data_IF_963531285284
#
_entry.id   IF_963531285284
#
_cell.length_a   1.000
_cell.length_b   1.000
_cell.length_c   1.000
_cell.angle_alpha   90.00
_cell.angle_beta   90.00
_cell.angle_gamma   90.00
#
_symmetry.space_group_name_H-M   'P 1'
#
loop_
_entity.id
_entity.type
_entity.pdbx_description
1 polymer ?
#
# COMPACT_ATOMS: atom_id res chain seq x y z
N UNK A 1 34.25 28.43 -39.55
CA UNK A 1 35.21 28.37 -38.28
C UNK A 1 36.12 29.17 -38.17
N UNK A 2 36.97 29.75 -37.82
CA UNK A 2 38.18 30.33 -37.40
C UNK A 2 39.37 29.37 -36.51
N UNK A 3 40.24 28.96 -37.23
CA UNK A 3 40.99 28.46 -36.20
C UNK A 3 41.31 28.84 -34.91
N UNK A 4 41.47 30.14 -34.81
CA UNK A 4 41.75 30.49 -33.24
C UNK A 4 40.40 30.19 -32.70
N UNK A 5 39.27 30.29 -32.68
CA UNK A 5 38.28 30.30 -31.97
C UNK A 5 37.69 28.61 -31.47
N UNK A 6 38.13 27.65 -32.93
CA UNK A 6 38.54 26.26 -32.10
C UNK A 6 38.96 26.56 -30.96
N UNK A 7 40.28 26.47 -31.22
CA UNK A 7 41.41 26.65 -30.12
C UNK A 7 40.82 27.24 -28.64
N UNK A 8 40.22 27.90 -28.93
CA UNK A 8 39.38 28.94 -27.42
C UNK A 8 38.77 28.11 -26.89
N UNK A 9 37.88 27.80 -27.96
CA UNK A 9 36.51 26.90 -27.51
C UNK A 9 36.92 24.97 -27.10
N UNK A 10 37.97 24.63 -27.51
CA UNK A 10 38.29 23.80 -26.80
C UNK A 10 39.53 23.79 -25.36
N UNK A 11 39.76 24.93 -25.63
CA UNK A 11 40.47 25.36 -24.29
C UNK A 11 39.96 25.49 -23.21
N UNK A 12 38.76 26.29 -23.59
CA UNK A 12 37.47 26.64 -22.48
C UNK A 12 36.38 25.15 -22.27
N UNK A 13 36.53 23.95 -22.96
CA UNK A 13 35.93 23.04 -22.80
C UNK A 13 36.73 22.23 -21.88
N UNK A 14 37.95 22.16 -21.99
CA UNK A 14 39.09 21.53 -21.34
C UNK A 14 39.31 22.41 -20.13
N UNK A 15 38.96 23.12 -19.89
CA UNK A 15 39.12 23.87 -18.10
C UNK A 15 38.09 23.54 -17.69
N UNK A 16 37.02 23.77 -18.20
CA UNK A 16 35.27 23.32 -17.91
C UNK A 16 35.87 21.82 -17.03
N UNK A 17 36.23 21.04 -18.18
CA UNK A 17 36.03 19.95 -17.63
C UNK A 17 36.78 19.18 -16.77
N UNK A 18 38.39 20.44 -16.61
CA UNK A 18 39.25 20.05 -15.29
C UNK A 18 38.26 20.34 -14.16
N UNK A 19 37.64 21.45 -13.97
CA UNK A 19 36.64 22.16 -13.10
C UNK A 19 35.64 20.96 -12.91
N UNK A 20 35.29 20.64 -13.76
CA UNK A 20 34.03 19.30 -13.38
C UNK A 20 34.51 18.23 -12.26
N UNK A 21 35.80 17.71 -12.99
CA UNK A 21 36.81 16.43 -12.26
C UNK A 21 37.01 17.21 -11.24
N UNK A 22 37.99 18.03 -10.99
CA UNK A 22 38.03 18.37 -9.62
C UNK A 22 37.04 18.45 -8.53
N UNK A 23 35.74 19.07 -8.87
CA UNK A 23 34.88 19.15 -8.14
C UNK A 23 34.16 17.47 -8.00
N UNK A 24 34.18 16.85 -9.19
CA UNK A 24 33.84 15.78 -8.50
C UNK A 24 34.33 14.77 -7.41
N UNK A 25 35.99 15.17 -7.69
CA UNK A 25 36.96 14.24 -6.85
C UNK A 25 36.86 14.55 -5.53
N UNK A 26 36.47 16.29 -5.08
CA UNK A 26 36.23 17.27 -4.00
C UNK A 26 35.42 16.73 -3.55
N UNK A 27 34.02 16.35 -4.55
CA UNK A 27 33.33 16.15 -3.69
C UNK A 27 32.93 13.91 -3.23
N UNK A 28 33.99 13.60 -3.89
CA UNK A 28 34.32 11.70 -3.53
C UNK A 28 34.96 11.98 -2.47
N UNK A 29 35.77 13.06 -2.13
CA UNK A 29 36.79 13.03 -0.56
C UNK A 29 36.04 13.52 0.46
N UNK A 30 34.24 14.44 0.07
CA UNK A 30 33.66 14.91 1.26
C UNK A 30 32.80 14.07 1.44
N UNK A 31 32.59 13.65 0.87
CA UNK A 31 30.77 12.39 0.66
C UNK A 31 31.16 11.05 0.60
N UNK A 32 31.81 10.68 1.79
CA UNK A 32 32.06 9.45 2.24
C UNK A 32 31.30 8.63 2.67
N UNK A 33 31.05 7.11 2.52
CA UNK A 33 29.81 6.59 3.28
C UNK A 33 30.25 6.70 4.79
N UNK A 34 31.44 6.19 5.14
CA UNK A 34 31.49 6.74 6.66
C UNK A 34 31.18 7.81 7.54
N UNK A 35 31.83 8.82 6.88
CA UNK A 35 31.34 10.25 7.13
C UNK A 35 29.50 10.58 6.90
N UNK A 36 28.77 10.04 6.10
CA UNK A 36 27.43 10.23 5.67
C UNK A 36 26.69 9.35 7.01
N UNK A 37 27.09 8.24 6.60
CA UNK A 37 26.81 7.26 8.37
C UNK A 37 26.95 7.54 9.73
N UNK A 38 27.89 8.70 9.65
CA UNK A 38 28.36 9.15 11.13
C UNK A 38 27.61 10.44 11.45
N UNK A 39 27.34 11.13 10.09
CA UNK A 39 25.82 12.21 10.63
C UNK A 39 24.51 12.03 10.46
N UNK A 40 24.28 10.81 9.81
CA UNK A 40 22.79 10.14 9.71
C UNK A 40 22.89 9.70 11.15
N UNK A 41 24.32 8.93 11.87
CA UNK A 41 24.01 8.21 13.13
C UNK A 41 23.46 9.58 14.37
N UNK A 42 24.09 10.50 13.95
CA UNK A 42 23.58 12.13 14.95
C UNK A 42 22.48 12.72 14.75
N UNK A 43 22.25 12.49 13.49
CA UNK A 43 20.62 13.45 13.33
C UNK A 43 19.41 12.56 13.51
N UNK A 44 19.39 10.75 13.49
CA UNK A 44 18.49 10.28 13.59
C UNK A 44 17.59 10.62 14.80
N UNK A 45 18.62 10.27 16.05
CA UNK A 45 17.91 10.94 17.25
C UNK A 45 16.76 12.11 17.13
N UNK A 46 16.98 13.34 16.34
CA UNK A 46 16.17 14.38 16.75
C UNK A 46 15.02 13.85 16.10
N UNK A 47 14.88 12.58 15.45
CA UNK A 47 13.36 12.66 14.31
C UNK A 47 12.86 11.44 15.34
N UNK A 48 13.72 10.39 15.57
CA UNK A 48 12.88 9.25 16.60
C UNK A 48 13.29 8.95 18.00
N UNK A 49 12.38 8.69 18.89
CA UNK A 49 12.43 8.10 19.66
C UNK A 49 12.69 6.66 20.43
N UNK A 50 13.53 5.81 19.64
CA UNK A 50 13.97 4.54 19.50
C UNK A 50 15.58 4.59 19.21
N UNK A 51 15.91 3.29 20.05
CA UNK A 51 17.57 3.11 19.53
C UNK A 51 17.41 2.52 18.42
N UNK A 52 18.30 2.93 17.29
CA UNK A 52 18.21 2.48 16.05
C UNK A 52 19.79 1.88 15.78
N UNK A 53 19.97 1.32 14.72
CA UNK A 53 21.53 0.70 14.18
C UNK A 53 21.54 0.75 12.44
N UNK A 54 22.04 0.81 11.91
CA UNK A 54 22.45 0.75 10.33
C UNK A 54 23.96 0.21 9.81
N UNK A 55 24.61 -0.18 9.42
CA UNK A 55 25.57 -0.44 8.71
C UNK A 55 26.03 0.70 7.88
N UNK A 56 25.57 1.31 6.76
CA UNK A 56 25.88 1.92 6.29
C UNK A 56 25.11 3.09 5.22
N UNK A 57 25.40 4.65 5.24
CA UNK A 57 25.14 5.07 3.86
C UNK A 57 25.85 5.71 3.06
N UNK A 58 25.17 5.56 2.14
CA UNK A 58 25.28 5.86 0.62
C UNK A 58 25.00 6.77 -0.03
N UNK A 59 25.74 7.64 -1.12
CA UNK A 59 24.99 8.53 -1.88
C UNK A 59 24.68 7.57 -3.18
N UNK A 60 23.53 7.70 -3.99
CA UNK A 60 23.69 7.03 -5.34
C UNK A 60 23.42 7.89 -6.63
N UNK A 61 23.92 8.76 -6.96
CA UNK A 61 24.38 9.81 -7.54
C UNK A 61 24.04 9.05 -9.25
N UNK A 62 25.05 8.17 -9.41
CA UNK A 62 25.14 7.75 -11.04
C UNK A 62 24.36 6.68 -11.33
N UNK A 63 23.25 5.63 -10.58
CA UNK A 63 22.44 4.67 -10.66
C UNK A 63 21.19 5.90 -11.07
N UNK A 64 20.73 6.92 -10.57
CA UNK A 64 19.90 7.38 -10.97
C UNK A 64 20.30 9.18 -11.58
N UNK A 65 21.31 9.66 -12.03
CA UNK A 65 21.60 10.85 -12.38
C UNK A 65 20.28 11.76 -13.70
N UNK A 66 19.86 12.82 -13.50
CA UNK A 66 20.12 13.82 -12.35
C UNK A 66 19.59 13.40 -11.38
N UNK A 67 19.04 12.65 -10.37
CA UNK A 67 18.70 12.20 -8.92
C UNK A 67 19.81 12.09 -8.11
N UNK A 68 19.77 12.50 -6.81
CA UNK A 68 20.34 12.08 -6.14
C UNK A 68 19.23 11.21 -4.90
N UNK A 69 19.94 10.04 -4.80
CA UNK A 69 19.41 8.84 -3.88
C UNK A 69 20.26 9.20 -2.69
N UNK A 70 19.79 8.80 -1.37
CA UNK A 70 20.41 8.24 0.01
C UNK A 70 20.36 6.68 0.17
N UNK A 71 21.20 5.69 -0.12
CA UNK A 71 21.30 4.50 0.08
C UNK A 71 21.10 3.95 1.69
N UNK A 72 21.01 3.59 2.50
CA UNK A 72 20.61 3.09 3.79
C UNK A 72 21.07 1.51 3.91
N UNK A 73 21.78 1.06 4.48
CA UNK A 73 21.91 -0.48 4.30
C UNK A 73 21.80 -1.22 5.62
N UNK A 74 20.89 -1.76 5.93
CA UNK A 74 20.63 -2.55 7.18
C UNK A 74 19.89 -1.53 8.27
N UNK A 75 19.00 -0.98 7.88
CA UNK A 75 18.68 -0.15 9.00
C UNK A 75 17.52 -1.27 10.12
N UNK A 76 18.12 -0.76 11.81
CA UNK A 76 17.62 -1.53 12.46
C UNK A 76 16.63 -0.92 13.62
N UNK A 77 15.46 -0.70 13.66
CA UNK A 77 14.76 0.07 14.79
C UNK A 77 14.69 -0.77 16.10
N UNK A 78 15.33 -0.28 17.36
CA UNK A 78 15.09 -1.48 18.34
C UNK A 78 13.43 -0.97 18.96
N UNK A 79 12.74 -1.80 19.35
CA UNK A 79 11.13 -1.78 19.47
C UNK A 79 11.40 -1.16 21.00
N UNK A 80 10.43 0.28 21.66
CA UNK A 80 10.88 0.60 22.82
C UNK A 80 10.13 0.21 23.70
N UNK A 81 9.19 -0.81 22.98
CA UNK A 81 8.21 -1.55 24.29
C UNK A 81 8.63 -2.86 24.74
N UNK A 82 8.43 -2.75 26.24
CA UNK A 82 8.87 -4.27 26.89
C UNK A 82 7.31 -5.04 27.04
N UNK A 83 7.37 -5.83 26.45
CA UNK A 83 6.81 -7.33 26.57
C UNK A 83 6.04 -7.50 25.02
N UNK A 84 6.78 -6.65 24.19
CA UNK A 84 6.61 -7.11 22.70
C UNK A 84 7.04 -7.85 22.49
N UNK A 85 6.73 -9.30 21.23
CA UNK A 85 6.59 -10.66 21.22
C UNK A 85 8.08 -10.19 20.60
N UNK A 86 8.60 -9.40 20.05
CA UNK A 86 9.76 -8.67 19.14
C UNK A 86 10.82 -7.60 20.02
N UNK A 87 12.14 -8.22 20.11
CA UNK A 87 12.83 -6.74 20.43
C UNK A 87 13.45 -5.48 19.25
N UNK A 88 13.33 -6.34 18.07
CA UNK A 88 13.11 -5.47 16.28
C UNK A 88 12.01 -4.67 16.25
N UNK A 89 11.77 -3.33 16.52
CA UNK A 89 10.70 -2.86 15.55
C UNK A 89 10.15 -2.61 14.23
N UNK A 90 11.66 -2.94 13.69
CA UNK A 90 11.43 -2.94 12.19
C UNK A 90 13.02 -3.17 11.52
N UNK A 91 13.28 -3.97 10.72
CA UNK A 91 14.45 -4.16 10.18
C UNK A 91 14.25 -4.02 8.83
N UNK A 92 15.33 -3.31 7.87
CA UNK A 92 14.68 -2.73 6.67
C UNK A 92 16.57 -3.40 5.96
N UNK A 93 16.43 -4.37 5.01
CA UNK A 93 18.04 -4.74 4.27
C UNK A 93 18.48 -3.54 3.33
N UNK A 94 17.43 -2.51 2.61
CA UNK A 94 18.14 -1.47 1.52
C UNK A 94 16.61 -0.45 1.61
N UNK A 95 17.12 0.52 2.36
CA UNK A 95 16.38 1.96 1.90
C UNK A 95 17.05 2.64 1.04
N UNK A 96 16.06 3.17 0.14
CA UNK A 96 16.59 4.03 -1.06
C UNK A 96 15.77 5.56 -0.63
N UNK A 97 15.92 6.61 -1.10
CA UNK A 97 15.09 7.23 -1.02
C UNK A 97 16.18 8.27 -1.76
N UNK A 98 15.48 9.08 -3.19
CA UNK A 98 15.66 10.12 -3.98
C UNK A 98 15.02 11.16 -4.24
N UNK A 99 15.73 12.50 -4.39
CA UNK A 99 15.39 13.30 -4.85
C UNK A 99 15.36 13.88 -5.91
N UNK A 100 14.74 14.91 -6.43
CA UNK A 100 14.85 15.80 -7.69
C UNK A 100 15.70 17.10 -7.17
N UNK A 101 17.04 16.91 -7.46
CA UNK A 101 18.06 17.98 -7.11
C UNK A 101 18.11 19.43 -8.03
N UNK A 102 17.25 18.55 -9.23
CA UNK A 102 17.23 19.90 -10.33
C UNK A 102 15.79 20.98 -9.77
N UNK A 103 15.00 20.38 -9.34
CA UNK A 103 13.73 20.58 -8.45
C UNK A 103 14.19 21.76 -7.43
N UNK A 104 15.19 20.93 -6.51
CA UNK A 104 15.81 21.31 -5.35
C UNK A 104 16.44 22.73 -5.58
N UNK A 105 17.27 23.06 -6.76
CA UNK A 105 18.23 23.69 -7.11
C UNK A 105 17.37 25.40 -7.52
N UNK A 106 15.93 24.95 -8.18
CA UNK A 106 15.26 25.70 -9.26
C UNK A 106 14.38 26.50 -8.36
N UNK A 107 14.13 25.86 -7.60
CA UNK A 107 12.65 26.02 -6.80
C UNK A 107 12.22 26.50 -5.18
N UNK A 108 13.63 25.72 -4.89
CA UNK A 108 13.85 25.60 -2.98
C UNK A 108 12.91 24.61 -2.02
N UNK A 109 12.50 23.38 -3.23
CA UNK A 109 11.58 22.57 -2.71
C UNK A 109 11.92 21.10 -2.75
N UNK A 110 11.94 20.49 -1.83
CA UNK A 110 12.45 19.02 -1.85
C UNK A 110 11.23 17.99 -1.96
N UNK A 111 11.56 17.25 -3.11
CA UNK A 111 10.99 16.52 -3.74
C UNK A 111 11.02 15.40 -3.48
N UNK A 112 10.89 14.66 -2.94
CA UNK A 112 11.00 12.75 -2.75
C UNK A 112 10.38 12.21 -4.13
N UNK A 113 11.50 11.91 -5.11
CA UNK A 113 10.99 11.71 -6.35
C UNK A 113 10.97 9.98 -6.32
N UNK A 114 11.32 9.11 -5.30
CA UNK A 114 11.10 7.32 -5.58
C UNK A 114 11.67 7.49 -4.09
N UNK A 115 10.76 6.54 -2.89
CA UNK A 115 11.26 6.04 -2.05
C UNK A 115 10.77 4.43 -2.20
N UNK A 116 12.28 3.38 -2.31
CA UNK A 116 12.05 2.02 -2.41
C UNK A 116 12.71 1.09 -1.02
N UNK A 117 12.34 0.56 -0.57
CA UNK A 117 12.30 -0.87 0.42
C UNK A 117 12.71 -2.11 -0.17
N UNK A 118 13.87 -2.40 0.37
CA UNK A 118 14.03 -3.79 -0.29
C UNK A 118 14.62 -5.17 0.58
N UNK A 119 13.25 -5.95 1.00
CA UNK A 119 13.90 -6.83 2.36
C UNK A 119 13.72 -6.36 3.47
N UNK A 120 12.90 -6.88 4.25
CA UNK A 120 13.12 -6.26 5.74
C UNK A 120 11.37 -6.94 5.96
N UNK A 121 11.48 -6.53 7.48
CA UNK A 121 10.33 -6.73 8.18
C UNK A 121 9.86 -5.86 9.24
N UNK A 122 8.59 -5.29 9.71
CA UNK A 122 8.23 -4.50 10.57
C UNK A 122 7.57 -5.34 11.74
N UNK A 123 7.56 -5.14 13.04
CA UNK A 123 6.80 -5.68 14.03
C UNK A 123 5.51 -4.49 14.62
N UNK A 124 4.65 -4.56 14.33
CA UNK A 124 3.53 -3.71 14.99
C UNK A 124 3.06 -4.63 16.46
N UNK A 125 3.23 -3.47 17.18
CA UNK A 125 2.58 -4.05 18.74
C UNK A 125 1.90 -3.25 19.18
N UNK A 126 0.85 -3.75 20.13
CA UNK A 126 -0.09 -2.86 21.07
C UNK A 126 -0.27 -3.87 21.95
N UNK A 127 -0.26 -3.18 23.27
CA UNK A 127 -0.51 -3.84 24.37
C UNK A 127 -1.49 -3.80 24.98
N UNK A 128 -1.75 -4.17 26.28
CA UNK A 128 -3.30 -4.40 26.53
C UNK A 128 -3.63 -2.62 27.67
N UNK A 129 -3.08 -1.60 27.62
CA UNK A 129 -3.22 -0.67 27.65
C UNK A 129 -3.49 0.22 26.68
N UNK A 130 -3.41 -0.35 25.21
CA UNK A 130 -3.56 0.72 23.94
C UNK A 130 -2.14 1.53 23.58
N UNK A 131 -1.62 1.13 24.18
CA UNK A 131 -0.25 1.69 23.87
C UNK A 131 0.49 0.76 22.75
N UNK A 132 1.10 1.78 21.64
CA UNK A 132 1.37 1.37 20.42
C UNK A 132 3.57 1.65 20.69
N UNK A 133 4.06 0.64 20.04
CA UNK A 133 5.36 0.69 19.44
C UNK A 133 5.68 1.41 18.16
N UNK A 134 4.69 1.91 17.31
CA UNK A 134 4.74 3.17 16.77
C UNK A 134 4.60 4.33 17.05
N UNK A 135 4.45 4.69 18.85
CA UNK A 135 5.16 5.95 19.07
C UNK A 135 6.34 6.35 19.32
N UNK A 136 7.61 6.52 18.40
CA UNK A 136 8.14 6.43 18.33
C UNK A 136 8.75 7.81 17.62
N UNK A 137 7.61 8.66 17.12
CA UNK A 137 8.18 10.25 16.50
C UNK A 137 7.64 10.72 17.95
N UNK A 138 8.64 12.15 18.02
CA UNK A 138 8.54 13.45 18.90
C UNK A 138 7.32 13.99 18.34
N UNK A 139 6.27 13.48 19.84
CA UNK A 139 4.98 15.23 19.44
C UNK A 139 5.59 16.23 18.90
N UNK A 140 4.97 16.79 17.85
CA UNK A 140 5.38 18.43 18.19
C UNK A 140 4.45 19.31 18.48
N UNK A 141 4.73 19.43 19.94
CA UNK A 141 3.89 20.88 20.42
C UNK A 141 3.06 21.72 19.25
N UNK A 142 2.14 22.10 19.57
CA UNK A 142 1.90 23.08 18.14
C UNK A 142 1.90 24.23 18.73
N UNK A 143 2.79 24.82 19.45
CA UNK A 143 3.28 26.25 20.17
C UNK A 143 4.44 26.83 20.11
N UNK A 144 4.98 26.03 18.83
CA UNK A 144 6.50 27.46 18.50
C UNK A 144 6.44 27.55 17.22
N UNK A 145 4.90 28.24 17.09
CA UNK A 145 5.14 29.19 15.59
C UNK A 145 6.03 30.36 15.84
N UNK A 146 7.57 30.35 15.90
CA UNK A 146 8.60 31.67 15.98
C UNK A 146 8.32 31.79 14.61
N UNK A 147 7.77 32.98 14.37
CA UNK A 147 7.86 33.86 12.67
C UNK A 147 9.23 33.73 12.26
N UNK A 148 9.88 32.97 12.40
CA UNK A 148 11.33 33.27 11.34
C UNK A 148 11.60 31.76 10.43
N UNK A 149 10.99 30.52 10.62
CA UNK A 149 11.46 29.72 10.08
C UNK A 149 10.83 29.65 8.72
N UNK A 150 11.79 29.76 7.40
CA UNK A 150 11.45 29.84 6.20
C UNK A 150 10.63 28.55 6.30
N UNK A 151 9.89 28.60 5.35
CA UNK A 151 8.49 27.79 5.24
C UNK A 151 9.59 26.90 3.75
N UNK A 152 10.10 25.45 4.46
CA UNK A 152 10.29 24.80 3.74
C UNK A 152 9.43 24.27 3.41
N UNK A 153 8.61 24.58 2.23
CA UNK A 153 6.97 23.71 1.54
C UNK A 153 7.62 22.45 1.11
N UNK A 154 7.69 21.32 2.18
CA UNK A 154 7.76 19.80 1.55
C UNK A 154 6.66 19.25 0.96
N UNK A 155 6.97 19.44 -0.30
CA UNK A 155 6.15 19.07 -1.79
C UNK A 155 6.75 17.24 -1.64
N UNK A 156 5.53 16.57 -1.00
CA UNK A 156 5.90 15.20 -1.66
C UNK A 156 5.26 14.58 -2.76
N UNK A 157 5.98 14.93 -3.97
CA UNK A 157 5.73 14.52 -5.04
C UNK A 157 6.28 13.11 -5.49
N UNK A 158 5.60 12.21 -4.75
CA UNK A 158 6.02 11.28 -4.90
C UNK A 158 6.00 9.62 -6.25
N UNK A 159 6.91 10.33 -6.33
CA UNK A 159 6.86 9.24 -8.06
C UNK A 159 6.84 8.34 -8.31
N UNK A 160 7.05 7.83 -7.04
CA UNK A 160 7.59 6.03 -7.31
C UNK A 160 7.82 5.92 -5.45
N UNK A 161 6.93 4.85 -5.20
CA UNK A 161 6.82 4.00 -4.34
C UNK A 161 7.57 2.22 -4.24
N UNK A 162 7.94 1.83 -4.10
CA UNK A 162 8.26 0.60 -3.95
C UNK A 162 8.72 -0.50 -3.11
N UNK A 163 8.34 -1.33 -2.71
CA UNK A 163 8.70 -2.02 -1.34
C UNK A 163 8.50 -3.40 -2.20
N UNK A 164 9.84 -4.40 -1.96
CA UNK A 164 10.36 -5.99 -2.37
C UNK A 164 10.44 -6.77 -1.31
N UNK A 165 9.66 -7.63 -1.32
CA UNK A 165 9.72 -8.58 0.01
C UNK A 165 10.13 -7.88 1.39
N UNK A 166 8.58 -7.52 1.32
CA UNK A 166 9.01 -6.57 3.13
C UNK A 166 7.83 -7.68 3.99
N UNK A 167 8.13 -7.72 5.08
CA UNK A 167 6.81 -8.39 5.71
C UNK A 167 6.51 -7.34 6.83
N UNK A 168 4.94 -8.10 7.43
CA UNK A 168 4.64 -6.96 8.41
C UNK A 168 4.04 -8.36 9.44
N UNK A 169 4.33 -7.40 10.55
CA UNK A 169 3.60 -8.78 11.51
C UNK A 169 2.88 -7.70 12.64
N UNK A 170 1.82 -8.08 12.49
CA UNK A 170 0.76 -6.89 13.38
C UNK A 170 0.36 -7.67 14.68
N UNK A 171 0.45 -7.15 15.32
CA UNK A 171 0.08 -7.69 17.11
C UNK A 171 -0.85 -6.81 18.00
N UNK A 172 -2.44 -7.13 18.67
CA UNK A 172 -2.30 -6.21 19.22
C UNK A 172 -3.88 -6.95 20.30
N UNK A 173 -2.78 -6.15 21.45
CA UNK A 173 -3.43 -7.56 22.60
C UNK A 173 -4.98 -6.64 23.08
N UNK A 174 -5.25 -5.62 22.91
CA UNK A 174 -6.39 -5.62 23.32
C UNK A 174 -7.77 -5.82 22.83
N UNK A 175 -7.31 -6.29 21.45
CA UNK A 175 -8.41 -6.79 19.96
C UNK A 175 -8.00 -8.32 20.24
N UNK A 176 -7.09 -9.06 21.02
CA UNK A 176 -6.67 -10.57 20.73
C UNK A 176 -6.76 -10.63 19.20
N UNK A 177 -5.55 -9.99 18.51
CA UNK A 177 -5.52 -9.66 17.05
C UNK A 177 -4.34 -9.63 16.63
N UNK A 178 -3.75 -10.75 16.03
CA UNK A 178 -2.91 -11.27 15.18
C UNK A 178 -2.56 -11.65 13.91
N UNK A 179 -1.45 -10.32 13.13
CA UNK A 179 -1.52 -10.98 11.49
C UNK A 179 -0.38 -10.87 10.95
N UNK A 180 -0.18 -11.65 9.73
CA UNK A 180 1.36 -12.00 9.51
C UNK A 180 1.52 -11.44 8.18
N UNK A 181 2.07 -11.01 7.58
CA UNK A 181 1.89 -10.40 6.35
C UNK A 181 3.30 -10.55 5.46
N UNK A 182 3.20 -11.66 4.88
CA UNK A 182 4.72 -11.87 4.14
C UNK A 182 4.68 -11.70 2.92
N UNK A 183 6.19 -11.32 1.73
CA UNK A 183 6.40 -11.27 0.85
C UNK A 183 5.64 -9.79 0.54
N UNK A 184 5.62 -8.98 1.08
CA UNK A 184 4.48 -7.77 -0.01
C UNK A 184 5.53 -6.92 -0.80
N UNK A 185 5.16 -7.21 -1.94
CA UNK A 185 5.68 -6.08 -2.96
C UNK A 185 4.68 -4.99 -3.38
N UNK A 186 5.25 -3.94 -3.96
CA UNK A 186 4.36 -2.81 -3.98
C UNK A 186 5.36 -2.01 -5.08
N UNK A 187 4.52 -1.42 -6.20
CA UNK A 187 4.88 -0.49 -7.03
C UNK A 187 4.03 0.70 -7.24
N UNK A 188 4.36 1.65 -6.74
CA UNK A 188 3.45 2.58 -7.31
C UNK A 188 3.90 3.86 -8.01
N UNK A 189 3.06 3.97 -9.01
CA UNK A 189 3.95 5.45 -9.78
C UNK A 189 2.76 6.21 -9.67
N UNK A 190 3.39 7.76 -9.62
CA UNK A 190 2.29 8.90 -9.69
C UNK A 190 2.84 10.37 -10.24
N UNK A 191 1.91 11.12 -10.46
CA UNK A 191 2.05 12.18 -10.94
C UNK A 191 1.08 12.85 -9.80
N UNK A 192 1.43 13.82 -9.32
CA UNK A 192 0.95 14.59 -8.23
C UNK A 192 0.79 16.57 -9.13
N UNK A 193 -0.49 16.91 -9.19
CA UNK A 193 0.06 18.49 -9.50
C UNK A 193 -1.68 19.24 -9.18
N UNK A 194 -1.25 19.51 -7.86
CA UNK A 194 -2.14 20.40 -7.05
C UNK A 194 -2.74 19.32 -6.02
N UNK A 195 -4.33 19.10 -6.24
CA UNK A 195 -5.19 18.06 -5.74
C UNK A 195 -5.64 16.79 -6.57
N UNK A 196 -4.81 16.96 -7.80
CA UNK A 196 -4.64 16.34 -8.93
C UNK A 196 -4.11 15.21 -8.69
N UNK A 197 -4.09 13.69 -8.94
CA UNK A 197 -3.39 12.68 -8.84
C UNK A 197 -3.66 11.69 -10.51
N UNK A 198 -2.81 11.12 -10.76
CA UNK A 198 -2.95 10.33 -11.62
C UNK A 198 -1.70 9.18 -11.40
N UNK A 199 -2.10 7.70 -11.12
CA UNK A 199 -1.22 6.82 -10.56
C UNK A 199 -1.79 5.52 -11.14
N UNK A 200 -0.25 4.57 -11.10
CA UNK A 200 -1.23 3.06 -10.79
C UNK A 200 -0.08 2.57 -9.77
N UNK A 201 -0.80 1.16 -8.77
CA UNK A 201 -0.46 0.58 -8.23
C UNK A 201 -0.67 -0.53 -8.64
N UNK A 202 0.42 -1.41 -8.39
CA UNK A 202 0.41 -3.06 -8.09
C UNK A 202 1.27 -3.27 -7.20
N UNK A 203 0.36 -4.51 -6.58
CA UNK A 203 0.89 -4.60 -5.01
C UNK A 203 0.77 -6.29 -4.94
N UNK A 204 1.25 -7.36 -4.31
CA UNK A 204 1.23 -8.45 -4.19
C UNK A 204 1.87 -9.00 -2.84
N UNK A 205 0.94 -9.98 -2.14
CA UNK A 205 1.37 -10.48 -0.87
C UNK A 205 1.53 -11.92 -1.16
N UNK A 206 2.63 -12.60 -1.03
CA UNK A 206 2.75 -13.91 -0.80
C UNK A 206 1.60 -15.20 0.10
N UNK A 207 1.42 -14.83 1.13
CA UNK A 207 0.58 -15.38 2.52
C UNK A 207 0.15 -13.96 3.48
N UNK A 208 -0.77 -14.07 4.08
CA UNK A 208 -1.63 -13.44 4.79
C UNK A 208 -2.32 -14.44 5.55
N UNK A 209 -1.64 -14.03 6.89
CA UNK A 209 -2.19 -15.05 8.23
C UNK A 209 -3.09 -14.16 8.76
N UNK A 210 -4.13 -14.08 9.91
CA UNK A 210 -4.96 -13.10 10.61
C UNK A 210 -5.96 -14.12 11.22
N UNK A 211 -5.23 -14.05 12.70
CA UNK A 211 -6.51 -14.51 13.47
C UNK A 211 -6.43 -13.20 15.08
N UNK A 212 -8.25 -13.86 15.25
CA UNK A 212 -8.78 -13.12 16.13
C UNK A 212 -9.31 -14.11 17.21
N UNK A 213 -8.82 -13.88 18.45
CA UNK A 213 -9.68 -14.48 19.85
C UNK A 213 -9.31 -13.89 20.55
N UNK A 214 -10.55 -13.32 21.37
CA UNK A 214 -11.46 -12.85 22.61
C UNK A 214 -12.07 -13.91 23.39
N UNK A 215 -13.24 -13.75 23.99
CA UNK A 215 -13.46 -14.46 25.21
C UNK A 215 -15.08 -14.88 24.24
N UNK A 216 -15.71 -13.75 23.10
CA UNK A 216 -16.71 -13.76 22.68
C UNK A 216 -16.48 -14.03 21.02
N UNK A 217 -15.09 -13.97 20.78
CA UNK A 217 -14.84 -14.52 19.19
C UNK A 217 -13.72 -15.35 19.66
N UNK A 218 -13.54 -16.33 17.87
CA UNK A 218 -12.49 -16.86 17.39
C UNK A 218 -12.70 -17.06 16.19
N UNK A 219 -11.62 -16.29 15.38
CA UNK A 219 -11.48 -16.22 13.84
C UNK A 219 -10.45 -16.15 13.47
N UNK A 220 -10.08 -16.77 12.46
CA UNK A 220 -9.02 -17.18 11.85
C UNK A 220 -9.15 -17.04 9.87
N UNK A 221 -8.50 -16.32 9.31
CA UNK A 221 -8.16 -15.87 8.00
C UNK A 221 -6.96 -16.72 7.23
N UNK A 222 -7.07 -17.30 6.07
CA UNK A 222 -5.54 -17.27 5.12
C UNK A 222 -6.10 -16.48 4.18
N UNK A 223 -4.78 -16.30 3.83
CA UNK A 223 -5.15 -15.61 1.82
C UNK A 223 -3.42 -15.77 1.29
N UNK A 224 -3.66 -16.41 0.26
CA UNK A 224 -2.16 -16.73 -0.26
C UNK A 224 -2.32 -15.92 -1.66
N UNK A 225 -1.42 -15.59 -2.27
CA UNK A 225 -0.49 -14.90 -3.55
C UNK A 225 -1.71 -13.58 -3.85
N UNK A 226 -2.16 -13.26 -2.74
CA UNK A 226 -2.92 -11.58 -3.13
C UNK A 226 -2.13 -10.96 -4.16
N UNK A 227 -2.95 -10.51 -5.17
CA UNK A 227 -2.89 -9.53 -6.27
C UNK A 227 -3.33 -8.50 -6.33
N UNK A 228 -3.36 -7.18 -6.31
CA UNK A 228 -4.00 -5.54 -6.45
C UNK A 228 -3.02 -5.37 -8.09
N UNK A 229 -3.56 -4.74 -8.65
CA UNK A 229 -3.32 -3.73 -10.16
C UNK A 229 -4.45 -3.16 -9.84
N UNK A 230 -4.01 -1.68 -10.02
CA UNK A 230 -5.41 -0.70 -10.66
C UNK A 230 -4.56 0.60 -11.08
N UNK A 231 -5.51 1.27 -11.84
CA UNK A 231 -4.87 2.65 -12.30
C UNK A 231 -6.20 3.69 -11.64
N UNK A 232 -6.00 4.66 -11.08
CA UNK A 232 -6.36 5.79 -10.65
C UNK A 232 -6.28 7.31 -11.09
N UNK A 233 -7.14 8.03 -11.55
CA UNK A 233 -7.54 9.76 -11.63
C UNK A 233 -8.05 9.92 -10.62
N UNK A 234 -7.56 10.95 -9.88
CA UNK A 234 -8.25 11.46 -8.84
C UNK A 234 -8.50 12.83 -9.18
N UNK A 235 -8.97 13.93 -9.13
CA UNK A 235 -9.34 15.31 -9.66
C UNK A 235 -10.42 16.31 -8.29
N UNK A 236 -9.14 16.40 -7.47
CA UNK A 236 -9.93 16.85 -5.77
C UNK A 236 -11.14 15.88 -5.33
N UNK A 237 -12.07 15.79 -4.96
CA UNK A 237 -12.71 14.47 -4.34
C UNK A 237 -13.57 13.87 -5.28
N UNK A 238 -13.14 13.69 -6.72
CA UNK A 238 -13.37 12.65 -7.72
C UNK A 238 -12.89 11.80 -7.83
N UNK A 239 -12.92 10.62 -7.90
CA UNK A 239 -12.04 9.59 -8.37
C UNK A 239 -12.51 8.76 -9.65
N UNK A 240 -11.50 8.24 -10.53
CA UNK A 240 -11.95 7.46 -11.60
C UNK A 240 -10.65 6.36 -11.32
N UNK A 241 -11.16 5.20 -10.97
CA UNK A 241 -10.83 4.01 -10.58
C UNK A 241 -10.37 2.69 -11.48
N UNK A 242 -10.09 1.99 -12.35
CA UNK A 242 -9.70 0.74 -12.84
C UNK A 242 -8.94 -0.47 -12.31
N UNK A 243 -9.51 -1.03 -11.23
CA UNK A 243 -8.96 -2.43 -9.93
C UNK A 243 -9.31 -3.50 -10.17
N UNK A 244 -8.33 -4.43 -10.40
CA UNK A 244 -8.18 -6.00 -10.51
C UNK A 244 -7.56 -6.47 -8.64
N UNK A 245 -8.85 -7.06 -8.58
CA UNK A 245 -7.67 -8.21 -7.44
C UNK A 245 -8.04 -9.64 -6.99
N UNK A 246 -7.22 -10.43 -6.83
CA UNK A 246 -7.03 -11.85 -7.38
C UNK A 246 -6.44 -12.10 -6.33
N UNK A 247 -6.83 -13.64 -5.93
CA UNK A 247 -5.92 -14.65 -5.10
C UNK A 247 -6.03 -16.12 -5.39
N UNK A 248 -5.19 -17.11 -5.03
CA UNK A 248 -4.86 -18.53 -5.13
C UNK A 248 -5.80 -19.31 -4.07
N UNK A 249 -5.86 -18.76 -3.21
CA UNK A 249 -6.49 -19.59 -1.99
C UNK A 249 -7.04 -18.61 -0.82
N UNK A 250 -7.90 -18.74 -0.01
CA UNK A 250 -8.88 -18.06 0.94
C UNK A 250 -9.38 -19.16 2.22
N UNK A 251 -8.72 -19.34 2.97
CA UNK A 251 -9.51 -20.33 4.16
C UNK A 251 -10.29 -19.09 5.14
N UNK A 252 -11.27 -19.63 5.81
CA UNK A 252 -12.16 -18.33 6.42
C UNK A 252 -12.60 -19.79 7.67
N UNK A 253 -11.98 -19.47 9.16
CA UNK A 253 -12.83 -20.04 9.62
C UNK A 253 -13.23 -19.22 11.31
N UNK A 254 -14.30 -19.57 12.13
CA UNK A 254 -14.90 -18.69 13.28
C UNK A 254 -15.57 -19.76 13.96
N UNK A 255 -16.35 -19.88 15.18
CA UNK A 255 -17.01 -20.83 15.82
C UNK A 255 -18.10 -21.25 15.29
N UNK A 256 -18.84 -22.36 14.77
CA UNK A 256 -19.47 -22.58 13.98
C UNK A 256 -19.86 -22.68 12.14
N UNK A 257 -18.51 -21.75 11.87
CA UNK A 257 -18.66 -21.10 10.50
C UNK A 257 -16.75 -21.46 9.58
N UNK A 258 -17.24 -22.19 8.35
CA UNK A 258 -15.57 -22.63 7.84
C UNK A 258 -16.14 -21.94 6.40
N UNK A 259 -15.58 -21.53 5.64
CA UNK A 259 -15.28 -21.43 4.23
C UNK A 259 -13.74 -21.46 3.63
N UNK A 260 -14.28 -22.02 2.64
CA UNK A 260 -12.46 -21.86 1.77
C UNK A 260 -12.99 -21.81 0.11
N UNK A 261 -12.16 -21.26 -0.48
CA UNK A 261 -11.74 -20.96 -2.32
C UNK A 261 -10.94 -21.45 -2.75
N UNK A 262 -10.27 -21.79 -3.69
CA UNK A 262 -9.13 -21.92 -4.63
C UNK A 262 -8.62 -20.79 -5.06
N UNK A 263 -9.77 -19.86 -5.77
CA UNK A 263 -9.20 -18.69 -6.49
C UNK A 263 -10.36 -17.65 -6.15
N UNK A 264 -10.17 -16.31 -6.08
CA UNK A 264 -10.82 -15.11 -6.87
C UNK A 264 -10.23 -14.22 -7.60
N UNK A 265 -11.05 -13.45 -8.41
CA UNK A 265 -10.95 -12.59 -9.21
C UNK A 265 -12.12 -11.60 -8.98
N UNK A 266 -11.74 -9.90 -8.47
CA UNK A 266 -12.76 -8.97 -8.35
C UNK A 266 -12.04 -8.14 -9.23
N UNK A 267 -12.55 -7.30 -10.29
CA UNK A 267 -12.70 -5.86 -11.09
C UNK A 267 -13.83 -5.69 -10.44
N UNK A 268 -13.09 -3.82 -10.42
CA UNK A 268 -13.75 -2.66 -10.46
C UNK A 268 -13.66 -1.88 -11.63
N UNK A 269 -14.26 -0.97 -12.15
CA UNK A 269 -14.56 -0.24 -13.16
C UNK A 269 -15.33 0.76 -12.98
N UNK A 270 -15.05 2.18 -12.62
CA UNK A 270 -16.01 2.91 -11.97
C UNK A 270 -15.50 4.31 -11.57
N UNK A 271 -16.46 5.26 -11.23
CA UNK A 271 -16.02 6.66 -10.66
C UNK A 271 -16.90 6.63 -8.94
N UNK A 272 -16.00 7.20 -7.96
CA UNK A 272 -16.38 8.08 -6.45
C UNK A 272 -16.58 9.14 -7.08
N UNK A 273 -17.76 10.08 -6.68
CA UNK A 273 -18.06 11.11 -6.74
C UNK A 273 -17.78 11.64 -5.48
N UNK A 274 -17.26 12.89 -4.92
CA UNK A 274 -17.58 13.81 -3.46
C UNK A 274 -16.92 12.63 -2.52
N UNK A 275 -16.21 11.42 -3.05
CA UNK A 275 -15.64 10.36 -1.58
C UNK A 275 -17.44 9.59 -1.62
N UNK A 276 -17.98 10.24 -1.59
CA UNK A 276 -19.36 8.94 -1.23
C UNK A 276 -20.33 8.66 -2.13
N UNK A 277 -19.82 9.02 -3.58
CA UNK A 277 -20.94 8.41 -4.97
C UNK A 277 -20.29 7.35 -5.90
N UNK A 278 -20.71 5.86 -5.52
CA UNK A 278 -19.59 5.06 -6.14
C UNK A 278 -20.82 4.41 -7.53
N UNK A 279 -20.20 4.65 -8.41
CA UNK A 279 -21.15 4.76 -9.81
C UNK A 279 -20.00 3.44 -10.83
N UNK A 280 -20.17 2.26 -10.78
CA UNK A 280 -19.59 1.55 -12.23
C UNK A 280 -20.13 -0.11 -12.02
N UNK A 281 -19.17 -0.82 -12.86
CA UNK A 281 -19.64 -2.16 -12.75
C UNK A 281 -18.41 -2.94 -11.87
N UNK A 282 -18.89 -3.74 -11.29
CA UNK A 282 -17.78 -4.77 -10.65
C UNK A 282 -18.25 -6.06 -11.58
N UNK A 283 -17.08 -7.06 -11.24
CA UNK A 283 -17.12 -8.25 -12.09
C UNK A 283 -16.55 -9.30 -10.90
N UNK A 284 -17.07 -10.61 -10.49
CA UNK A 284 -16.58 -11.49 -9.54
C UNK A 284 -16.73 -12.43 -9.77
N UNK A 285 -15.81 -13.44 -9.74
CA UNK A 285 -15.25 -14.79 -9.82
C UNK A 285 -14.49 -15.37 -8.83
N UNK A 286 -15.71 -16.54 -8.39
CA UNK A 286 -14.69 -17.66 -7.14
C UNK A 286 -14.76 -18.60 -7.75
N UNK A 287 -13.67 -19.84 -7.73
CA UNK A 287 -13.80 -20.55 -8.45
C UNK A 287 -13.61 -21.85 -6.71
N UNK A 288 -14.26 -23.09 -6.56
CA UNK A 288 -14.23 -23.87 -5.42
C UNK A 288 -14.59 -23.76 -4.30
N UNK A 289 -15.65 -22.79 -4.03
CA UNK A 289 -15.93 -21.79 -2.88
C UNK A 289 -17.10 -23.39 -2.07
N UNK A 290 -16.09 -24.00 -1.03
CA UNK A 290 -17.23 -24.23 0.34
C UNK A 290 -17.37 -23.63 1.60
N UNK A 291 -18.82 -24.20 1.68
CA UNK A 291 -19.30 -23.27 2.87
C UNK A 291 -19.84 -24.06 4.12
N UNK A 292 -19.42 -24.03 4.86
CA UNK A 292 -20.05 -24.70 6.45
C UNK A 292 -20.70 -24.18 7.36
N UNK A 293 -21.81 -24.60 8.03
CA UNK A 293 -22.58 -23.73 8.92
C UNK A 293 -23.15 -24.43 10.00
N UNK A 294 -22.81 -24.73 11.31
CA UNK A 294 -23.56 -25.99 12.01
C UNK A 294 -23.15 -27.26 11.93
N UNK A 295 -22.12 -27.39 11.39
CA UNK A 295 -21.69 -29.27 10.96
C UNK A 295 -22.54 -29.34 9.71
N UNK A 296 -23.16 -28.27 8.70
CA UNK A 296 -23.66 -28.11 7.49
C UNK A 296 -23.18 -28.24 6.62
N UNK A 297 -22.78 -28.52 5.79
CA UNK A 297 -22.20 -28.13 4.19
C UNK A 297 -23.42 -27.64 3.47
N UNK A 298 -23.11 -25.82 3.40
CA UNK A 298 -24.05 -25.52 2.72
C UNK A 298 -23.83 -25.28 0.66
N UNK A 299 -22.34 -25.34 0.86
CA UNK A 299 -21.95 -25.05 -0.65
C UNK A 299 -20.42 -26.37 -0.51
N UNK A 300 -20.77 -26.76 -1.81
CA UNK A 300 -19.55 -27.83 -1.86
C UNK A 300 -19.12 -27.62 -3.22
N UNK A 301 -17.60 -27.21 -3.04
CA UNK A 301 -16.84 -26.57 -4.44
C UNK A 301 -17.72 -26.01 -5.35
N UNK A 302 -18.41 -25.14 -5.30
CA UNK A 302 -19.51 -23.95 -6.46
C UNK A 302 -18.22 -23.09 -6.94
N UNK A 303 -18.61 -23.07 -8.05
CA UNK A 303 -18.04 -21.57 -9.00
C UNK A 303 -19.37 -20.67 -8.85
N UNK A 304 -18.65 -19.97 -8.40
CA UNK A 304 -19.78 -18.27 -8.13
C UNK A 304 -19.09 -17.37 -9.45
N UNK A 305 -20.11 -17.06 -10.84
CA UNK A 305 -19.39 -15.87 -11.00
C UNK A 305 -20.53 -14.74 -10.68
N UNK A 306 -20.49 -13.18 -10.98
CA UNK A 306 -21.27 -12.12 -10.82
C UNK A 306 -20.56 -10.93 -11.75
N UNK A 307 -21.64 -10.38 -12.34
CA UNK A 307 -21.51 -8.98 -13.10
C UNK A 307 -22.28 -7.87 -12.67
N UNK A 308 -22.47 -6.86 -11.63
CA UNK A 308 -22.97 -6.00 -11.55
C UNK A 308 -22.86 -4.62 -11.45
N UNK A 309 -23.45 -4.26 -12.08
CA UNK A 309 -23.73 -2.65 -12.52
C UNK A 309 -24.05 -1.81 -11.28
N UNK A 310 -23.47 -1.50 -10.45
CA UNK A 310 -23.47 -0.77 -8.93
C UNK A 310 -23.72 0.88 -9.30
N UNK A 311 -24.51 1.09 -8.58
CA UNK A 311 -24.98 2.69 -7.93
C UNK A 311 -24.94 2.83 -6.49
N UNK A 312 -24.10 3.23 -5.88
CA UNK A 312 -24.26 3.19 -4.55
C UNK A 312 -24.13 4.64 -3.91
N UNK A 313 -24.13 5.03 -2.64
CA UNK A 313 -24.13 6.10 -1.61
C UNK A 313 -23.65 5.65 -0.35
N UNK A 314 -22.42 6.02 -0.59
CA UNK A 314 -21.46 5.55 1.10
C UNK A 314 -22.31 6.12 2.52
N UNK A 315 -22.84 7.42 2.69
CA UNK A 315 -23.07 8.04 3.65
C UNK A 315 -24.69 7.65 4.21
N UNK A 316 -25.34 7.52 2.87
CA UNK A 316 -26.74 6.48 3.27
C UNK A 316 -26.79 5.20 3.41
N UNK A 317 -25.40 4.95 3.21
CA UNK A 317 -25.21 2.86 2.53
C UNK A 317 -26.44 2.73 2.01
N UNK A 318 -27.09 3.39 0.69
CA UNK A 318 -28.04 2.84 0.12
C UNK A 318 -27.21 2.43 -1.48
N UNK A 319 -27.71 1.69 -1.49
CA UNK A 319 -27.03 0.78 -2.72
C UNK A 319 -27.98 0.04 -4.08
N UNK A 320 -28.09 0.64 -5.51
CA UNK A 320 -29.15 0.07 -6.32
C UNK A 320 -27.96 -0.54 -7.24
N UNK A 321 -28.63 -1.75 -7.41
CA UNK A 321 -28.17 -3.00 -8.30
C UNK A 321 -28.87 -2.93 -9.97
N UNK A 322 -28.18 -2.64 -10.39
CA UNK A 322 -28.50 -2.51 -12.25
C UNK A 322 -29.10 -4.53 -12.26
N UNK A 323 -29.51 -4.44 -13.68
CA UNK A 323 -29.54 -5.49 -14.36
C UNK A 323 -28.13 -6.76 -14.08
N UNK A 324 -28.27 -7.01 -13.40
CA UNK A 324 -27.08 -7.90 -12.62
C UNK A 324 -27.59 -9.30 -12.89
N UNK A 325 -26.33 -10.33 -13.40
CA UNK A 325 -26.04 -12.02 -13.88
C UNK A 325 -25.14 -12.18 -12.59
N UNK A 326 -25.81 -13.40 -11.78
CA UNK A 326 -25.28 -14.07 -11.25
C UNK A 326 -25.52 -15.94 -11.33
N UNK A 327 -24.34 -16.05 -11.92
CA UNK A 327 -23.76 -17.58 -11.94
C UNK A 327 -23.71 -18.52 -10.94
N UNK A 328 -24.10 -19.39 -10.44
CA UNK A 328 -23.59 -20.64 -9.36
C UNK A 328 -23.74 -22.08 -9.85
N UNK A 329 -22.78 -22.62 -10.48
CA UNK A 329 -22.44 -23.81 -11.01
C UNK A 329 -23.23 -23.30 -12.84
N UNK A 330 -23.82 -24.12 -12.71
CA UNK A 330 -24.94 -24.07 -14.21
C UNK A 330 -26.45 -22.90 -13.72
N UNK A 331 -26.17 -23.04 -12.80
CA UNK A 331 -27.50 -21.83 -12.27
C UNK A 331 -27.14 -20.82 -12.74
N UNK A 332 -28.13 -20.05 -13.86
CA UNK A 332 -28.21 -18.17 -13.79
C UNK A 332 -28.70 -17.85 -13.35
N UNK A 333 -28.78 -16.58 -12.72
CA UNK A 333 -29.89 -16.20 -12.16
C UNK A 333 -29.94 -14.85 -12.71
N UNK A 334 -31.01 -13.60 -13.15
CA UNK A 334 -31.00 -12.81 -13.12
C UNK A 334 -31.09 -12.02 -12.13
N UNK A 335 -30.11 -10.77 -11.75
CA UNK A 335 -30.59 -9.98 -10.35
C UNK A 335 -30.98 -8.20 -10.76
N UNK A 336 -31.75 -7.59 -10.03
CA UNK A 336 -31.85 -6.51 -9.73
C UNK A 336 -33.07 -5.95 -8.75
N UNK A 337 -32.20 -4.82 -8.29
CA UNK A 337 -32.93 -4.37 -7.02
C UNK A 337 -31.93 -3.03 -6.17
N UNK A 338 -32.43 -3.30 -4.66
CA UNK A 338 -32.07 -2.45 -3.75
C UNK A 338 -31.90 -2.69 -2.25
N UNK A 339 -30.58 -2.34 -1.97
CA UNK A 339 -30.19 -2.61 -0.41
C UNK A 339 -30.12 -0.97 0.09
N UNK A 340 -30.76 -0.74 1.11
CA UNK A 340 -30.11 0.22 1.98
C UNK A 340 -30.44 -0.03 3.67
N UNK A 341 -29.57 0.48 4.18
CA UNK A 341 -29.30 0.87 5.74
C UNK A 341 -29.72 2.32 6.47
N UNK A 342 -30.91 2.56 6.70
CA UNK A 342 -31.35 3.76 7.13
C UNK A 342 -31.21 3.09 9.05
N UNK A 343 -30.38 3.84 9.72
CA UNK A 343 -29.64 3.28 10.75
C UNK A 343 -28.99 2.05 11.45
N UNK A 344 -30.00 1.05 12.11
CA UNK A 344 -29.50 -0.12 12.50
C UNK A 344 -30.44 -1.45 11.27
N UNK A 345 -31.32 -0.76 10.19
CA UNK A 345 -32.40 -1.53 10.01
C UNK A 345 -31.77 -2.02 8.37
N UNK A 346 -31.69 -2.83 7.87
CA UNK A 346 -31.10 -3.44 6.58
C UNK A 346 -33.01 -3.71 6.27
N UNK A 347 -32.75 -2.99 5.11
CA UNK A 347 -33.92 -3.06 3.93
C UNK A 347 -33.19 -3.56 2.32
N UNK A 348 -33.92 -5.08 2.42
CA UNK A 348 -33.94 -5.12 1.11
C UNK A 348 -34.95 -5.39 -0.14
N UNK A 349 -34.98 -4.90 -1.03
CA UNK A 349 -35.54 -5.10 -2.41
C UNK A 349 -35.22 -5.52 -3.45
N UNK A 350 -34.92 -7.05 -3.93
CA UNK A 350 -34.21 -7.90 -4.58
C UNK A 350 -35.24 -8.81 -5.40
N UNK A 351 -35.18 -8.53 -7.02
CA UNK A 351 -36.22 -9.38 -7.97
C UNK A 351 -35.02 -10.39 -8.56
N UNK A 352 -35.29 -11.23 -8.01
CA UNK A 352 -33.92 -12.92 -8.79
C UNK A 352 -35.18 -13.67 -9.67
N UNK A 353 -34.45 -13.51 -10.96
CA UNK A 353 -35.42 -14.43 -11.82
C UNK A 353 -34.18 -15.20 -12.28
N UNK A 354 -34.86 -16.70 -12.24
CA UNK A 354 -33.83 -17.79 -13.30
C UNK A 354 -34.56 -18.40 -14.75
N UNK A 355 -33.51 -18.73 -15.18
CA UNK A 355 -33.93 -19.59 -16.75
C UNK A 355 -34.63 -20.52 -16.80
N UNK A 356 -33.72 -21.63 -15.89
CA UNK A 356 -34.27 -23.03 -15.47
C UNK A 356 -33.58 -23.15 -14.36
N UNK A 357 -33.95 -23.74 -12.89
CA UNK A 357 -34.17 -24.44 -12.46
C UNK A 357 -33.77 -25.98 -12.36
N UNK A 358 -32.92 -26.60 -12.25
CA UNK A 358 -32.78 -28.16 -12.41
C UNK A 358 -32.47 -28.23 -10.91
N UNK A 359 -33.50 -28.82 -10.35
CA UNK A 359 -33.74 -29.42 -8.86
C UNK A 359 -32.32 -30.56 -8.72
N UNK A 360 -31.96 -31.21 -9.09
CA UNK A 360 -30.79 -32.12 -9.01
C UNK A 360 -29.47 -31.13 -8.85
N UNK A 361 -29.06 -30.45 -9.43
CA UNK A 361 -28.36 -28.85 -9.74
C UNK A 361 -27.86 -27.99 -8.68
N UNK A 362 -29.58 -28.28 -7.88
CA UNK A 362 -29.53 -27.75 -6.62
C UNK A 362 -29.09 -28.73 -5.25
N UNK A 363 -29.69 -29.80 -5.53
CA UNK A 363 -29.24 -30.67 -4.42
C UNK A 363 -27.49 -31.39 -4.41
N UNK A 364 -26.97 -30.56 -5.51
CA UNK A 364 -24.99 -30.97 -5.61
C UNK A 364 -24.56 -29.79 -5.48
N UNK A 365 -25.15 -28.65 -4.56
CA UNK A 365 -24.87 -27.79 -4.26
C UNK A 365 -24.30 -27.66 -2.89
#
# INVERSE_FOLDING_TARGET
>A
MNKPLKITLISLGSLLGLILITVMIACWFVVTPARLTSIVKKQVPNFINCDFDLEQVELTVFKSFPKVGVEIDKLVLINPMVGSPSDTLAYINECVVSVDVKKFLKEDQIIIDECRLNGGYINYFTDLQSKTNLDIFPVSEPDSLTEESQDFIYGIDLMMLKFNDVSVNYTDLTQGMFAELNGLNVSAKGKMKGENIVGNVKMSLRDIAYQQTTDSLSMAVKLNDLKLEGDADMRGDDIKADIEASSSVLCYESEGQAASLNSFNIKFKGDVNDYDKIKGNAEMSVNDLSFVMDEQQLLNNADLRMILPLDATLSSMDVEIGNSQLALNNIMIDLIGKASMPGDDINIDLKLKTNTLIVEELLEL
#
